data_IF_194465637709
#
_entry.id   IF_194465637709
#
_cell.length_a   1.000
_cell.length_b   1.000
_cell.length_c   1.000
_cell.angle_alpha   90.00
_cell.angle_beta   90.00
_cell.angle_gamma   90.00
#
_symmetry.space_group_name_H-M   'P 1'
#
loop_
_entity.id
_entity.type
_entity.pdbx_description
1 polymer ?
#
# COMPACT_ATOMS: atom_id res chain seq x y z
N UNK A 1 -28.60 -4.26 -39.55
CA UNK A 1 -28.61 -3.27 -38.98
C UNK A 1 -28.08 -3.67 -37.83
N UNK A 2 -26.89 -3.75 -36.96
CA UNK A 2 -25.85 -4.16 -36.05
C UNK A 2 -25.50 -2.95 -35.21
N UNK A 3 -26.25 -2.47 -34.79
CA UNK A 3 -25.99 -1.27 -33.94
C UNK A 3 -24.71 -2.06 -32.88
N UNK A 4 -23.40 -1.54 -32.79
CA UNK A 4 -22.37 -2.00 -32.16
C UNK A 4 -22.31 -1.22 -31.04
N UNK A 5 -22.45 -1.55 -29.47
CA UNK A 5 -22.16 -0.87 -28.42
C UNK A 5 -21.05 -0.53 -28.61
N UNK A 6 -21.12 1.14 -27.20
CA UNK A 6 -19.66 1.93 -27.31
C UNK A 6 -18.75 1.21 -26.43
N UNK A 7 -17.81 1.53 -27.34
CA UNK A 7 -16.66 0.57 -26.73
C UNK A 7 -15.79 1.30 -25.90
N UNK A 8 -15.94 1.07 -25.03
CA UNK A 8 -15.07 1.85 -23.26
C UNK A 8 -14.01 2.72 -23.88
N UNK A 9 -14.44 3.94 -23.38
CA UNK A 9 -13.62 5.21 -22.68
C UNK A 9 -12.79 4.86 -21.75
N UNK A 10 -12.46 3.95 -21.82
CA UNK A 10 -10.87 4.07 -20.50
C UNK A 10 -9.96 5.03 -21.21
N UNK A 11 -10.01 6.33 -20.63
CA UNK A 11 -9.39 7.25 -20.83
C UNK A 11 -7.99 7.14 -20.36
N UNK A 12 -6.98 6.77 -21.16
CA UNK A 12 -6.19 7.17 -21.47
C UNK A 12 -5.76 8.20 -22.40
N UNK A 13 -6.31 9.18 -21.72
CA UNK A 13 -5.87 10.73 -22.27
C UNK A 13 -4.23 10.54 -22.05
N UNK A 14 -3.43 10.68 -23.23
CA UNK A 14 -1.44 11.07 -23.58
C UNK A 14 -1.59 11.48 -22.00
N UNK A 15 -0.70 11.33 -21.62
CA UNK A 15 0.18 12.09 -20.41
C UNK A 15 0.74 13.31 -20.73
N UNK A 16 -0.17 14.46 -21.44
CA UNK A 16 0.37 15.93 -21.04
C UNK A 16 1.12 15.64 -20.09
N UNK A 17 2.20 16.83 -20.20
CA UNK A 17 3.06 17.11 -19.34
C UNK A 17 2.15 17.79 -18.17
N UNK A 18 1.88 16.73 -17.11
CA UNK A 18 1.23 17.42 -15.59
C UNK A 18 2.37 18.69 -15.13
N UNK A 19 1.75 19.73 -14.86
CA UNK A 19 2.48 20.52 -14.07
C UNK A 19 1.73 20.82 -12.71
N UNK A 20 2.67 22.17 -12.13
CA UNK A 20 2.77 22.20 -10.34
C UNK A 20 0.80 22.33 -10.52
N UNK A 21 -0.28 22.30 -10.75
CA UNK A 21 -1.66 22.60 -10.54
C UNK A 21 -1.53 20.86 -9.89
N UNK A 22 -1.20 19.90 -10.68
CA UNK A 22 -1.43 18.24 -10.37
C UNK A 22 -0.81 18.01 -9.49
N UNK A 23 0.48 18.19 -9.26
CA UNK A 23 1.96 17.84 -8.29
C UNK A 23 2.07 18.49 -6.70
N UNK A 24 1.78 19.95 -7.06
CA UNK A 24 2.11 20.53 -6.29
C UNK A 24 3.41 20.51 -5.96
N UNK A 25 3.47 20.59 -4.41
CA UNK A 25 5.35 20.71 -4.09
C UNK A 25 6.11 19.77 -3.99
N UNK A 26 5.49 18.50 -4.74
CA UNK A 26 6.37 17.28 -4.98
C UNK A 26 7.72 17.44 -5.63
N UNK A 27 9.03 17.26 -5.25
CA UNK A 27 9.76 17.13 -5.64
C UNK A 27 10.53 16.31 -6.95
N UNK A 28 11.40 16.66 -7.92
CA UNK A 28 11.51 16.06 -9.84
C UNK A 28 11.25 14.65 -9.61
N UNK A 29 11.89 14.07 -8.02
CA UNK A 29 12.26 13.09 -7.70
C UNK A 29 10.58 12.04 -7.56
N UNK A 30 10.20 12.53 -6.38
CA UNK A 30 8.73 12.09 -6.63
C UNK A 30 7.98 12.72 -7.34
N UNK A 31 7.77 13.57 -8.57
CA UNK A 31 6.95 13.28 -9.40
C UNK A 31 7.34 12.15 -10.70
N UNK A 32 8.68 11.78 -11.06
CA UNK A 32 9.17 11.00 -12.26
C UNK A 32 8.98 9.88 -11.17
N UNK A 33 8.96 9.41 -10.37
CA UNK A 33 8.57 8.28 -9.57
C UNK A 33 7.18 7.93 -9.77
N UNK A 34 6.15 8.85 -9.08
CA UNK A 34 5.33 8.75 -9.22
C UNK A 34 4.63 8.44 -10.73
N UNK A 35 5.31 9.10 -11.90
CA UNK A 35 4.93 8.64 -12.97
C UNK A 35 4.83 7.15 -13.55
N UNK A 36 6.22 6.40 -12.71
CA UNK A 36 6.17 5.27 -13.41
C UNK A 36 5.82 4.53 -12.36
N UNK A 37 5.29 4.51 -11.16
CA UNK A 37 4.55 3.64 -9.86
C UNK A 37 3.32 3.87 -10.51
N UNK A 38 2.52 5.05 -9.93
CA UNK A 38 1.50 4.97 -9.53
C UNK A 38 -0.09 4.74 -11.02
N UNK A 39 0.04 4.69 -11.96
CA UNK A 39 -0.29 4.32 -13.35
C UNK A 39 -0.53 2.94 -13.46
N UNK A 40 1.01 2.32 -13.29
CA UNK A 40 0.87 0.84 -12.98
C UNK A 40 0.26 0.04 -11.89
N UNK A 41 0.43 0.77 -10.74
CA UNK A 41 -0.06 0.00 -9.58
C UNK A 41 -1.84 0.36 -9.30
N UNK A 42 -2.52 1.40 -9.92
CA UNK A 42 -4.23 1.31 -10.44
C UNK A 42 -4.16 0.66 -11.02
N UNK A 43 -3.90 0.25 -12.31
CA UNK A 43 -3.90 -1.03 -13.68
C UNK A 43 -4.07 -1.78 -12.70
N UNK A 44 -3.22 -2.44 -11.36
CA UNK A 44 -3.74 -3.76 -11.26
C UNK A 44 -4.65 -3.88 -9.79
N UNK A 45 -5.18 -2.77 -9.68
CA UNK A 45 -6.51 -2.68 -8.52
C UNK A 45 -7.40 -3.56 -8.94
N UNK A 46 -8.21 -4.00 -8.34
CA UNK A 46 -9.06 -4.94 -8.97
C UNK A 46 -10.52 -3.88 -9.30
N UNK A 47 -11.11 -4.49 -10.87
CA UNK A 47 -12.02 -4.14 -11.26
C UNK A 47 -13.56 -4.55 -10.90
N UNK A 48 -14.38 -4.21 -10.22
CA UNK A 48 -15.31 -4.12 -9.56
C UNK A 48 -16.17 -4.94 -10.67
N UNK A 49 -16.40 -4.60 -11.83
CA UNK A 49 -17.01 -5.09 -13.06
C UNK A 49 -16.67 -6.59 -13.46
N UNK A 50 -15.27 -6.85 -12.83
CA UNK A 50 -15.05 -8.58 -13.47
C UNK A 50 -16.02 -9.21 -12.41
N UNK A 51 -16.71 -8.94 -11.01
CA UNK A 51 -17.22 -9.65 -10.62
C UNK A 51 -18.77 -9.15 -10.68
N UNK A 52 -19.16 -9.48 -11.99
CA UNK A 52 -20.50 -9.30 -11.99
C UNK A 52 -21.36 -10.92 -12.33
N UNK A 53 -20.50 -11.85 -12.59
CA UNK A 53 -21.16 -13.18 -12.20
C UNK A 53 -21.41 -13.63 -10.70
N UNK A 54 -21.08 -12.53 -9.52
CA UNK A 54 -20.88 -12.95 -7.99
C UNK A 54 -21.90 -12.05 -7.45
N UNK A 55 -21.95 -10.73 -7.94
CA UNK A 55 -22.56 -9.41 -7.82
C UNK A 55 -23.84 -9.15 -8.44
N UNK A 56 -24.72 -8.54 -7.78
CA UNK A 56 -25.96 -8.01 -8.72
C UNK A 56 -25.39 -6.90 -9.50
N UNK A 57 -25.22 -6.69 -10.97
CA UNK A 57 -24.69 -5.62 -11.61
C UNK A 57 -25.69 -4.34 -11.59
N UNK A 58 -26.56 -4.26 -10.68
CA UNK A 58 -26.97 -2.70 -10.37
C UNK A 58 -26.41 -2.17 -9.00
N UNK A 59 -25.77 -3.15 -8.46
CA UNK A 59 -25.09 -3.34 -6.90
C UNK A 59 -23.64 -2.67 -7.36
N UNK A 60 -23.22 -3.04 -8.54
CA UNK A 60 -21.74 -2.76 -8.74
C UNK A 60 -21.85 -1.19 -9.29
N UNK A 61 -22.97 -1.14 -10.92
CA UNK A 61 -22.86 0.13 -10.21
C UNK A 61 -23.28 1.70 -9.75
N UNK A 62 -23.89 0.91 -9.00
CA UNK A 62 -23.71 1.92 -7.50
C UNK A 62 -22.52 2.41 -7.17
N UNK A 63 -21.97 1.21 -6.16
CA UNK A 63 -20.63 1.45 -6.03
C UNK A 63 -19.76 2.19 -6.91
N UNK A 64 -19.46 2.25 -8.04
CA UNK A 64 -18.51 2.43 -9.36
C UNK A 64 -19.08 4.45 -9.28
N UNK A 65 -20.74 4.49 -9.13
CA UNK A 65 -20.98 5.79 -9.00
C UNK A 65 -20.96 6.59 -7.97
N UNK A 66 -20.79 5.92 -6.48
CA UNK A 66 -20.71 6.58 -5.28
C UNK A 66 -18.75 6.75 -5.41
N UNK A 67 -17.49 6.03 -5.99
CA UNK A 67 -16.66 6.09 -6.05
C UNK A 67 -16.26 7.57 -7.34
N UNK A 68 -17.23 7.98 -8.06
CA UNK A 68 -17.16 8.81 -8.98
C UNK A 68 -17.63 9.84 -8.45
N UNK A 69 -18.47 10.35 -7.45
CA UNK A 69 -19.40 11.22 -6.44
C UNK A 69 -17.98 11.80 -5.77
N UNK A 70 -17.43 10.55 -4.89
CA UNK A 70 -16.08 11.10 -3.86
C UNK A 70 -14.84 11.51 -4.47
N UNK A 71 -14.59 11.08 -5.70
CA UNK A 71 -13.37 11.43 -6.42
C UNK A 71 -13.72 13.02 -7.10
N UNK A 72 -14.68 13.22 -7.12
CA UNK A 72 -14.86 14.39 -7.29
C UNK A 72 -15.17 15.16 -6.02
N UNK A 73 -16.08 14.84 -4.71
CA UNK A 73 -15.65 15.78 -3.56
C UNK A 73 -13.57 15.99 -3.39
N UNK A 74 -13.39 14.93 -3.58
CA UNK A 74 -11.75 15.01 -3.35
C UNK A 74 -10.95 16.21 -4.10
N UNK A 75 -11.70 16.11 -5.48
CA UNK A 75 -10.49 17.05 -6.53
C UNK A 75 -11.71 18.35 -5.99
N UNK A 76 -12.40 19.25 -5.38
CA UNK A 76 -12.67 20.25 -5.01
C UNK A 76 -11.78 21.02 -4.46
N UNK A 77 -11.20 20.21 -3.52
CA UNK A 77 -9.60 20.73 -2.52
C UNK A 77 -8.78 21.03 -3.54
N UNK A 78 -8.43 22.26 -3.52
CA UNK A 78 -7.21 22.58 -4.43
C UNK A 78 -5.60 23.72 -4.04
N UNK A 79 -6.08 23.57 -2.25
CA UNK A 79 -4.75 23.99 -1.86
C UNK A 79 -3.38 23.04 -2.39
N UNK A 80 -2.44 23.50 -2.57
CA UNK A 80 -1.25 23.30 -2.99
C UNK A 80 -0.74 21.88 -1.87
N UNK A 81 -0.73 22.32 -0.75
CA UNK A 81 -0.36 21.55 0.18
C UNK A 81 -1.37 20.08 0.28
N UNK A 82 -2.59 20.18 -0.45
CA UNK A 82 -3.64 19.01 0.54
C UNK A 82 -3.32 18.05 -1.12
N UNK A 83 -2.97 18.94 -2.56
CA UNK A 83 -2.48 18.24 -3.41
C UNK A 83 -1.62 17.06 -3.55
N UNK A 84 -0.41 18.05 -2.48
CA UNK A 84 0.81 17.85 -2.12
C UNK A 84 0.90 15.74 -1.57
N UNK A 85 0.07 16.06 -1.04
CA UNK A 85 -0.20 15.07 0.74
C UNK A 85 -1.18 14.24 -0.23
N UNK A 86 -2.18 14.54 -0.93
CA UNK A 86 -2.64 13.69 -1.89
C UNK A 86 -1.71 12.62 -2.62
N UNK A 87 -0.81 13.09 -3.19
CA UNK A 87 0.11 12.78 -4.57
C UNK A 87 1.11 11.95 -4.16
N UNK A 88 1.52 12.23 -2.67
CA UNK A 88 2.65 11.28 -2.04
C UNK A 88 1.94 10.44 -1.29
N UNK A 89 0.84 10.38 -0.84
CA UNK A 89 0.03 9.46 -0.51
C UNK A 89 -0.19 8.27 -1.77
N UNK A 90 -0.80 9.27 -2.99
CA UNK A 90 -0.98 7.66 -3.98
C UNK A 90 0.18 7.09 -4.50
N UNK A 91 1.69 7.96 -4.19
CA UNK A 91 3.19 7.21 -4.28
C UNK A 91 3.38 6.74 -3.48
N UNK A 92 3.21 6.56 -2.28
CA UNK A 92 3.20 5.38 -0.91
C UNK A 92 2.52 4.18 -1.00
N UNK A 93 1.53 4.52 -1.24
CA UNK A 93 0.74 3.71 -1.98
C UNK A 93 1.19 2.35 -2.80
N UNK A 94 1.70 3.02 -4.16
CA UNK A 94 2.04 2.47 -4.68
C UNK A 94 3.01 1.45 -4.72
N UNK A 95 4.48 2.73 -3.68
CA UNK A 95 5.39 2.29 -3.36
C UNK A 95 5.23 0.84 -2.24
N UNK A 96 4.61 0.97 -1.40
CA UNK A 96 4.43 -0.46 -0.40
C UNK A 96 3.60 -1.23 -0.99
N UNK A 97 2.80 -1.40 -2.06
CA UNK A 97 2.55 -2.29 -2.99
C UNK A 97 3.92 -2.61 -3.50
N UNK A 98 4.31 -2.09 -4.28
CA UNK A 98 5.83 -2.44 -4.96
C UNK A 98 6.73 -2.86 -3.89
N UNK A 99 6.64 -3.06 -3.22
CA UNK A 99 8.11 -3.56 -1.88
C UNK A 99 7.68 -4.78 -1.52
N UNK A 100 6.32 -4.69 -1.11
CA UNK A 100 5.59 -6.45 -0.83
C UNK A 100 6.44 -6.74 -1.85
N UNK A 101 5.52 -7.11 -3.25
CA UNK A 101 5.57 -8.10 -3.86
C UNK A 101 6.98 -7.79 -4.87
N UNK A 102 7.74 -6.86 -4.93
CA UNK A 102 9.07 -6.96 -5.50
C UNK A 102 10.37 -7.18 -4.49
N UNK A 103 10.50 -6.14 -3.38
CA UNK A 103 11.24 -6.26 -2.84
C UNK A 103 11.39 -7.64 -1.73
N UNK A 104 10.48 -8.01 -1.16
CA UNK A 104 9.85 -9.20 -0.75
C UNK A 104 10.05 -8.48 1.01
N UNK A 105 9.54 -7.04 1.63
CA UNK A 105 9.77 -6.76 2.27
C UNK A 105 8.91 -7.48 3.66
N UNK A 106 8.32 -8.40 3.42
CA UNK A 106 7.53 -9.09 4.36
C UNK A 106 7.63 -10.57 3.81
N UNK A 107 8.66 -10.78 3.64
CA UNK A 107 9.79 -12.72 2.76
C UNK A 107 8.75 -12.92 2.02
N UNK A 108 9.09 -13.88 1.82
CA UNK A 108 9.15 -15.00 0.38
C UNK A 108 7.54 -15.22 0.39
N UNK A 109 6.74 -15.75 1.38
CA UNK A 109 5.52 -16.42 1.25
C UNK A 109 4.94 -15.39 1.48
N UNK A 110 4.81 -13.54 1.34
CA UNK A 110 3.74 -12.51 1.29
C UNK A 110 3.74 -12.30 -0.57
N UNK A 111 2.27 -11.90 -0.02
CA UNK A 111 2.05 -10.76 -1.76
C UNK A 111 1.32 -10.07 -1.58
N UNK A 112 1.19 -9.02 -2.17
CA UNK A 112 0.38 -8.01 -2.12
C UNK A 112 -0.26 -8.01 -3.05
N UNK A 113 -1.98 -7.64 -2.85
CA UNK A 113 -3.40 -7.42 -3.47
C UNK A 113 -3.45 -5.73 -3.70
N UNK A 114 -3.63 -5.40 -4.57
CA UNK A 114 -4.26 -4.12 -4.64
C UNK A 114 -5.67 -3.88 -4.74
N UNK A 115 -6.62 -3.60 -3.80
CA UNK A 115 -7.87 -3.26 -3.78
C UNK A 115 -8.85 -2.54 -4.78
N UNK A 116 -9.76 -2.95 -5.09
CA UNK A 116 -11.05 -1.80 -5.69
C UNK A 116 -10.91 -0.28 -5.30
N UNK A 117 -11.12 0.37 -5.87
CA UNK A 117 -10.88 1.89 -5.61
C UNK A 117 -12.41 1.99 -4.67
N UNK A 118 -13.73 1.07 -4.89
CA UNK A 118 -14.58 1.25 -3.74
C UNK A 118 -13.97 0.85 -2.35
N UNK A 119 -13.38 -0.48 -2.28
CA UNK A 119 -12.83 -0.77 -1.06
C UNK A 119 -11.76 0.12 -0.53
N UNK A 120 -11.02 0.98 -1.49
CA UNK A 120 -10.66 2.00 -0.62
C UNK A 120 -10.97 3.42 -0.52
N UNK A 121 -12.27 3.51 -0.77
CA UNK A 121 -12.89 5.14 -0.50
C UNK A 121 -14.00 4.32 0.84
N UNK A 122 -14.79 3.33 0.24
CA UNK A 122 -15.78 3.29 1.22
C UNK A 122 -15.56 2.35 2.58
N UNK A 123 -14.19 1.17 2.54
CA UNK A 123 -13.71 0.49 3.52
C UNK A 123 -12.41 1.15 4.06
N UNK A 124 -12.13 1.87 3.25
CA UNK A 124 -10.38 2.75 4.03
C UNK A 124 -9.57 1.57 3.76
N UNK A 125 -9.04 0.48 2.67
CA UNK A 125 -8.40 -0.33 2.34
C UNK A 125 -7.46 -0.24 1.25
N UNK A 126 -6.36 0.14 1.31
CA UNK A 126 -5.54 0.36 0.57
C UNK A 126 -5.28 -0.97 -0.54
N UNK A 127 -4.53 -1.53 0.57
CA UNK A 127 -3.95 -2.89 0.23
C UNK A 127 -3.95 -3.99 0.85
N UNK A 128 -4.23 -5.45 0.42
CA UNK A 128 -4.05 -6.57 0.97
C UNK A 128 -2.76 -6.99 0.81
N UNK A 129 -1.86 -7.65 2.50
CA UNK A 129 -0.96 -8.99 2.30
C UNK A 129 -1.35 -10.01 2.52
N UNK A 130 -1.14 -10.99 1.54
CA UNK A 130 -1.83 -12.12 1.79
C UNK A 130 -0.34 -13.13 2.61
N UNK A 131 -0.56 -13.81 3.70
CA UNK A 131 0.46 -14.48 3.78
C UNK A 131 0.23 -16.27 3.44
N UNK A 132 0.97 -16.70 2.98
CA UNK A 132 1.32 -18.72 2.64
C UNK A 132 1.79 -18.88 4.28
N UNK A 133 0.62 -19.61 4.47
CA UNK A 133 1.26 -20.44 6.03
C UNK A 133 0.27 -21.90 5.82
N UNK A 134 1.27 -22.38 6.91
CA UNK A 134 0.67 -23.94 7.16
C UNK A 134 -0.83 -23.87 7.51
N UNK A 135 -1.75 -24.36 6.43
CA UNK A 135 -3.16 -24.38 6.66
C UNK A 135 -4.05 -23.21 5.97
N UNK A 136 -3.42 -22.42 5.10
CA UNK A 136 -4.08 -21.69 4.01
C UNK A 136 -3.19 -20.48 3.68
N UNK A 137 -4.09 -19.24 3.56
CA UNK A 137 -3.84 -18.36 3.55
C UNK A 137 -4.10 -17.35 4.38
N UNK A 138 -3.51 -16.38 4.95
CA UNK A 138 -4.07 -15.13 6.11
C UNK A 138 -3.84 -14.15 5.62
N UNK A 139 -4.86 -13.04 5.95
CA UNK A 139 -5.07 -11.61 5.40
C UNK A 139 -5.05 -10.57 6.04
N UNK A 140 -3.77 -9.86 5.92
CA UNK A 140 -3.58 -8.49 6.61
C UNK A 140 -4.47 -7.06 5.87
N UNK A 141 -5.29 -6.19 6.32
CA UNK A 141 -5.64 -5.43 5.47
C UNK A 141 -4.73 -4.44 5.96
N UNK A 142 -4.65 -3.23 5.35
CA UNK A 142 -3.66 -2.23 5.01
C UNK A 142 -4.25 -1.25 5.04
N UNK A 143 -4.49 0.40 5.65
CA UNK A 143 -4.52 1.60 5.10
C UNK A 143 -2.63 2.12 5.10
N UNK A 144 -2.64 2.93 3.73
CA UNK A 144 -1.32 3.57 4.09
C UNK A 144 -1.29 5.28 3.97
N UNK A 145 -0.73 5.78 4.28
CA UNK A 145 -0.57 7.30 4.57
C UNK A 145 0.82 7.51 4.97
N UNK A 146 0.42 8.69 4.57
CA UNK A 146 1.86 9.98 4.83
C UNK A 146 1.60 10.82 5.89
N UNK A 147 0.68 10.95 6.46
CA UNK A 147 0.73 11.95 7.53
C UNK A 147 1.17 11.93 8.99
N UNK A 148 1.90 13.15 8.60
CA UNK A 148 2.54 13.30 10.29
C UNK A 148 2.13 14.29 11.25
N UNK A 149 0.40 14.20 11.07
CA UNK A 149 -0.97 14.95 11.84
C UNK A 149 -1.04 14.07 12.97
N UNK A 150 -0.68 14.24 14.45
CA UNK A 150 -1.27 13.15 15.27
C UNK A 150 -2.91 13.10 15.27
N UNK A 151 -3.10 14.51 15.12
CA UNK A 151 -4.99 14.57 14.83
C UNK A 151 -5.57 13.68 14.07
N UNK A 152 -5.50 13.69 12.48
CA UNK A 152 -5.41 12.81 11.80
C UNK A 152 -4.72 11.45 11.92
N UNK A 153 -4.58 11.21 12.61
CA UNK A 153 -4.14 10.13 13.09
C UNK A 153 -5.09 9.03 13.79
N UNK A 154 -5.28 10.12 14.70
CA UNK A 154 -5.99 9.44 15.68
C UNK A 154 -7.30 9.40 15.47
N UNK A 155 -8.11 10.20 14.27
CA UNK A 155 -9.01 10.00 13.93
C UNK A 155 -9.22 8.94 12.63
N UNK A 156 -8.13 8.30 12.25
CA UNK A 156 -7.75 6.85 11.71
C UNK A 156 -8.01 5.63 12.45
N UNK A 157 -7.30 5.99 13.39
CA UNK A 157 -7.28 4.97 14.91
C UNK A 157 -8.96 4.70 15.48
N UNK A 158 -9.40 5.89 15.69
CA UNK A 158 -10.61 6.19 16.53
C UNK A 158 -11.76 4.79 15.52
N UNK A 159 -11.74 5.35 14.08
CA UNK A 159 -12.59 3.94 13.25
C UNK A 159 -12.27 2.69 13.95
N UNK A 160 -10.82 2.26 13.81
CA UNK A 160 -10.78 0.76 14.46
C UNK A 160 -10.89 0.38 15.71
N UNK A 161 -10.61 1.36 16.48
CA UNK A 161 -11.32 1.07 18.21
C UNK A 161 -12.67 1.39 17.60
N UNK A 162 -13.75 1.95 17.13
CA UNK A 162 -15.46 1.93 16.89
C UNK A 162 -15.18 -0.12 16.71
N UNK A 163 -14.50 -0.10 15.41
CA UNK A 163 -14.96 -1.38 14.63
C UNK A 163 -14.39 -2.64 15.96
N UNK A 164 -13.33 -2.50 16.79
CA UNK A 164 -13.24 -3.53 18.04
C UNK A 164 -14.56 -3.40 19.02
N UNK A 165 -14.43 -2.47 19.62
CA UNK A 165 -16.06 -2.31 20.40
C UNK A 165 -16.75 -2.69 19.63
N UNK A 166 -17.60 -2.56 18.65
CA UNK A 166 -18.43 -2.91 18.02
C UNK A 166 -18.56 -4.65 17.61
N UNK A 167 -17.14 -5.66 17.83
CA UNK A 167 -16.89 -7.02 17.75
C UNK A 167 -16.61 -6.88 16.17
N UNK A 168 -16.33 -5.81 15.24
CA UNK A 168 -16.15 -5.91 13.86
C UNK A 168 -14.83 -6.24 13.40
N UNK A 169 -14.37 -6.77 12.36
CA UNK A 169 -13.39 -5.88 11.43
C UNK A 169 -13.25 -5.46 10.40
N UNK A 170 -12.12 -5.52 9.44
CA UNK A 170 -12.34 -4.86 8.08
C UNK A 170 -13.02 -6.09 6.88
N UNK A 171 -13.38 -5.27 5.67
CA UNK A 171 -14.37 -6.07 4.82
C UNK A 171 -13.63 -5.66 3.72
N UNK A 172 -13.72 -6.55 2.24
CA UNK A 172 -13.43 -6.14 1.44
C UNK A 172 -14.45 -7.06 0.53
N UNK A 173 -14.71 -6.11 -0.54
CA UNK A 173 -16.27 -6.42 -1.55
C UNK A 173 -15.39 -6.81 -2.41
N UNK A 174 -14.97 -6.46 -3.00
CA UNK A 174 -14.44 -6.95 -4.74
C UNK A 174 -12.77 -7.71 -4.44
N UNK A 175 -12.62 -8.91 -3.61
CA UNK A 175 -11.48 -9.13 -3.60
C UNK A 175 -11.01 -10.72 -3.75
N UNK A 176 -10.16 -10.51 -4.83
CA UNK A 176 -9.85 -11.22 -5.90
C UNK A 176 -7.95 -11.75 -5.32
N UNK A 177 -7.38 -13.04 -4.75
CA UNK A 177 -6.08 -12.78 -4.53
C UNK A 177 -5.11 -13.01 -5.48
N UNK A 178 -5.51 -13.30 -6.84
CA UNK A 178 -4.94 -13.49 -8.15
C UNK A 178 -5.47 -12.62 -9.05
N UNK A 179 -6.03 -11.03 -8.89
CA UNK A 179 -6.67 -10.84 -9.79
C UNK A 179 -6.19 -10.73 -11.40
N UNK A 180 -4.90 -10.73 -11.63
CA UNK A 180 -3.92 -11.28 -12.86
C UNK A 180 -3.92 -12.33 -13.30
N UNK A 181 -4.84 -13.48 -12.76
CA UNK A 181 -4.18 -14.93 -13.08
C UNK A 181 -3.08 -15.05 -13.55
N UNK A 182 -2.16 -15.29 -12.92
CA UNK A 182 -0.66 -15.83 -13.35
C UNK A 182 -0.45 -16.66 -12.50
N UNK A 183 -0.84 -17.96 -12.01
CA UNK A 183 -0.46 -18.79 -11.46
C UNK A 183 -0.69 -19.11 -9.84
N UNK A 184 -1.31 -19.25 -9.25
CA UNK A 184 -2.00 -20.26 -7.90
C UNK A 184 -3.82 -20.44 -8.13
N UNK A 185 -4.13 -22.20 -8.61
CA UNK A 185 -4.86 -21.99 -8.92
C UNK A 185 -5.79 -22.76 -7.63
N UNK A 186 -5.20 -22.36 -6.27
CA UNK A 186 -5.44 -23.14 -5.19
C UNK A 186 -6.33 -22.36 -4.02
N UNK A 187 -6.68 -20.54 -4.27
CA UNK A 187 -7.61 -20.24 -3.39
C UNK A 187 -8.75 -20.01 -4.12
N UNK A 188 -10.08 -20.49 -3.80
CA UNK A 188 -11.14 -20.60 -4.25
C UNK A 188 -11.91 -19.00 -3.49
N UNK A 189 -10.90 -18.11 -3.12
CA UNK A 189 -11.48 -17.09 -1.88
C UNK A 189 -11.69 -16.35 -3.09
N UNK A 190 -13.09 -15.99 -3.90
CA UNK A 190 -13.07 -14.66 -4.80
C UNK A 190 -14.60 -14.50 -4.20
N UNK A 191 -14.95 -13.39 -4.39
CA UNK A 191 -16.38 -12.43 -3.41
C UNK A 191 -15.94 -11.44 -2.67
N UNK A 192 -16.14 -11.94 -1.45
CA UNK A 192 -16.24 -10.83 -0.55
C UNK A 192 -15.41 -11.67 1.04
N UNK A 193 -14.29 -10.58 1.29
CA UNK A 193 -13.17 -11.19 2.35
C UNK A 193 -13.73 -10.28 3.47
N UNK A 194 -14.05 -10.99 4.96
CA UNK A 194 -14.36 -10.58 6.11
C UNK A 194 -13.95 -10.98 7.09
N UNK A 195 -13.87 -10.20 8.29
CA UNK A 195 -13.24 -10.40 9.74
C UNK A 195 -11.78 -10.14 9.17
N UNK A 196 -10.93 -9.21 8.52
CA UNK A 196 -9.64 -9.61 8.33
C UNK A 196 -9.07 -7.87 9.48
N UNK A 197 -8.24 -8.24 10.24
CA UNK A 197 -7.47 -7.09 10.64
C UNK A 197 -7.17 -5.92 9.87
N UNK A 198 -6.87 -5.14 10.53
CA UNK A 198 -6.58 -4.09 10.05
C UNK A 198 -5.68 -2.91 10.36
N UNK A 199 -4.79 -2.63 10.19
CA UNK A 199 -3.59 -1.57 10.34
C UNK A 199 -3.08 -0.04 9.55
N UNK A 200 -2.75 1.01 9.90
CA UNK A 200 -2.00 2.26 9.10
C UNK A 200 -0.94 2.10 9.34
N UNK A 201 0.00 2.03 8.08
CA UNK A 201 1.26 2.17 7.57
C UNK A 201 1.11 3.63 6.79
N UNK A 202 2.82 4.17 6.84
CA UNK A 202 3.54 5.31 6.85
C UNK A 202 4.71 5.51 7.02
N UNK A 203 5.23 6.29 6.54
CA UNK A 203 6.55 6.92 6.23
C UNK A 203 7.02 8.25 6.23
N UNK A 204 7.63 8.76 6.46
CA UNK A 204 7.87 10.86 6.30
C UNK A 204 8.11 10.76 4.73
N UNK A 205 8.28 12.34 4.83
CA UNK A 205 8.39 12.42 3.27
C UNK A 205 9.57 12.12 2.76
N UNK A 206 10.87 12.32 3.57
CA UNK A 206 11.81 12.02 3.94
C UNK A 206 12.31 10.61 2.89
N UNK A 207 12.35 9.65 4.02
CA UNK A 207 11.58 8.61 3.55
C UNK A 207 11.85 8.26 2.10
N UNK A 208 10.08 8.67 2.10
CA UNK A 208 9.34 8.43 0.70
C UNK A 208 10.45 8.81 -0.45
N UNK A 209 10.65 10.11 -0.62
CA UNK A 209 12.02 10.73 -1.44
C UNK A 209 12.97 9.87 -1.89
N UNK A 210 13.60 9.25 -0.63
CA UNK A 210 15.06 8.51 -0.54
C UNK A 210 14.68 6.89 -1.47
N UNK A 211 13.12 6.52 -1.41
CA UNK A 211 12.70 5.46 -1.87
C UNK A 211 12.30 5.82 -3.04
N UNK A 212 11.84 6.82 -3.53
CA UNK A 212 11.45 8.09 -5.01
C UNK A 212 13.03 7.38 -5.84
N UNK A 213 14.31 8.62 -5.30
CA UNK A 213 15.12 8.20 -5.89
C UNK A 213 15.65 7.21 -6.10
N UNK A 214 15.68 5.88 -5.09
CA UNK A 214 16.00 4.54 -5.72
C UNK A 214 15.48 3.94 -6.79
N UNK A 215 14.07 4.40 -6.81
CA UNK A 215 13.14 3.68 -8.09
C UNK A 215 13.65 4.28 -9.37
N UNK A 216 13.84 5.61 -9.55
CA UNK A 216 14.35 5.96 -10.29
C UNK A 216 15.53 5.83 -11.15
N UNK A 217 16.50 5.49 -10.33
CA UNK A 217 17.97 5.15 -10.63
C UNK A 217 17.83 3.33 -11.21
N UNK A 218 17.00 2.65 -10.35
CA UNK A 218 16.59 0.98 -10.99
C UNK A 218 16.01 1.45 -12.26
N UNK A 219 14.94 2.51 -12.46
CA UNK A 219 14.06 2.39 -13.70
C UNK A 219 15.38 3.15 -14.99
N UNK A 220 15.94 3.90 -14.75
CA UNK A 220 16.35 4.53 -15.35
C UNK A 220 17.92 3.98 -16.18
N UNK A 221 18.84 3.27 -15.35
CA UNK A 221 19.96 2.66 -15.42
C UNK A 221 19.86 0.90 -15.96
N UNK A 222 18.22 0.67 -15.69
CA UNK A 222 18.04 -0.84 -15.93
C UNK A 222 17.65 -0.33 -17.95
N UNK A 223 16.60 0.95 -18.20
CA UNK A 223 16.63 0.93 -19.48
C UNK A 223 17.66 1.75 -19.96
N UNK A 224 18.67 2.32 -19.82
CA UNK A 224 19.78 2.64 -20.41
C UNK A 224 20.71 1.42 -20.61
N UNK A 225 21.08 0.81 -19.65
CA UNK A 225 22.23 -0.71 -19.83
C UNK A 225 21.46 -1.64 -21.17
N UNK A 226 19.94 -1.34 -21.14
CA UNK A 226 19.41 -2.41 -22.36
C UNK A 226 19.35 -1.74 -23.92
N UNK A 227 19.20 -0.42 -23.41
CA UNK A 227 19.77 0.45 -24.84
C UNK A 227 21.23 0.18 -25.91
N UNK A 228 20.70 -0.48 -26.42
CA UNK A 228 21.87 -0.44 -27.70
C UNK A 228 22.45 0.46 -28.49
N UNK A 229 22.12 2.00 -28.31
CA UNK A 229 22.49 2.93 -28.92
C UNK A 229 23.63 3.22 -27.68
N UNK A 230 23.58 2.60 -26.32
CA UNK A 230 24.49 3.31 -25.77
C UNK A 230 25.67 2.26 -25.83
N UNK A 231 26.79 3.18 -25.68
CA UNK A 231 28.40 2.44 -26.10
C UNK A 231 28.23 1.34 -24.36
N UNK A 232 28.85 0.20 -25.17
CA UNK A 232 29.29 -1.08 -24.14
C UNK A 232 29.66 -0.83 -22.51
N UNK A 233 30.68 -0.08 -22.53
CA UNK A 233 31.23 0.39 -20.95
C UNK A 233 30.11 0.94 -20.82
N UNK A 234 29.75 2.05 -20.91
CA UNK A 234 28.39 2.75 -20.85
C UNK A 234 27.41 1.73 -19.67
N UNK A 235 26.56 0.97 -21.23
CA UNK A 235 25.71 -0.02 -20.60
C UNK A 235 26.28 -0.74 -19.40
N UNK A 236 27.23 -1.23 -19.63
CA UNK A 236 27.98 -1.97 -17.69
C UNK A 236 27.90 -1.17 -16.87
N UNK A 237 28.56 0.00 -16.80
CA UNK A 237 28.16 0.93 -15.55
C UNK A 237 26.93 0.80 -15.41
N UNK A 238 25.87 1.26 -15.77
CA UNK A 238 24.35 1.37 -15.80
C UNK A 238 23.99 0.49 -15.39
N UNK A 239 24.12 -1.15 -15.51
CA UNK A 239 23.80 -2.44 -15.41
C UNK A 239 24.78 -2.48 -13.62
N UNK A 240 25.70 -2.21 -13.44
CA UNK A 240 26.34 -2.14 -12.27
C UNK A 240 25.31 -1.64 -11.11
N UNK A 241 25.32 0.02 -11.52
CA UNK A 241 24.81 1.35 -10.92
C UNK A 241 22.97 0.47 -10.59
N UNK A 242 22.45 -0.20 -11.43
CA UNK A 242 20.87 -0.86 -11.37
C UNK A 242 20.71 -1.95 -10.28
N UNK A 243 22.05 -2.94 -10.43
CA UNK A 243 22.24 -4.05 -9.09
C UNK A 243 22.16 -2.79 -7.68
N UNK A 244 23.09 -2.28 -7.84
CA UNK A 244 23.32 -1.43 -6.96
C UNK A 244 22.11 -1.05 -6.11
N UNK A 245 21.26 0.08 -6.56
CA UNK A 245 20.25 0.01 -6.42
C UNK A 245 19.41 -0.22 -5.96
N UNK A 246 19.08 -1.42 -6.75
CA UNK A 246 18.11 -2.83 -6.67
C UNK A 246 18.68 -3.28 -4.86
N UNK A 247 19.87 -3.46 -4.92
CA UNK A 247 20.00 -4.00 -3.49
C UNK A 247 19.94 -3.29 -2.23
N UNK A 248 20.08 -1.74 -2.68
CA UNK A 248 19.70 -0.75 -1.66
C UNK A 248 18.29 -0.78 -1.61
N UNK A 249 17.32 -0.93 -2.35
CA UNK A 249 15.44 -0.91 -2.30
C UNK A 249 15.66 -1.84 -1.35
N UNK A 250 15.90 -3.27 -1.86
CA UNK A 250 15.62 -4.68 -1.27
C UNK A 250 16.20 -4.37 0.38
N UNK A 251 16.73 -3.46 0.68
CA UNK A 251 17.45 -3.60 2.14
C UNK A 251 17.12 -2.41 3.18
N UNK A 252 16.37 -1.79 2.54
CA UNK A 252 15.96 0.04 2.79
C UNK A 252 15.35 -0.27 4.13
N UNK A 253 16.21 0.53 5.39
CA UNK A 253 15.40 1.34 6.65
C UNK A 253 13.91 0.99 7.08
N UNK A 254 13.35 1.73 5.69
CA UNK A 254 12.08 1.75 5.59
C UNK A 254 10.81 0.60 6.21
N UNK A 255 11.74 -0.63 5.65
CA UNK A 255 10.94 -2.26 5.71
C UNK A 255 10.85 -2.53 7.33
N UNK A 256 11.54 -1.47 8.03
CA UNK A 256 11.11 -2.18 9.89
C UNK A 256 10.58 -0.91 10.37
N UNK A 257 10.53 0.26 9.62
CA UNK A 257 9.12 1.11 10.34
C UNK A 257 8.35 0.32 9.98
N UNK A 258 7.68 -0.03 8.95
CA UNK A 258 6.60 -0.54 8.26
C UNK A 258 6.10 -1.70 9.02
N UNK A 259 6.99 -2.95 9.63
CA UNK A 259 7.18 -3.67 10.14
C UNK A 259 6.56 -3.59 11.96
N UNK A 260 7.59 -2.69 12.48
CA UNK A 260 7.15 -2.37 13.56
C UNK A 260 5.80 -1.51 14.13
N UNK A 261 5.54 -0.77 13.15
CA UNK A 261 4.29 0.07 12.97
C UNK A 261 3.57 -0.68 13.18
N UNK A 262 3.15 -1.88 11.60
CA UNK A 262 2.11 -3.25 12.11
C UNK A 262 2.12 -3.92 13.46
N UNK A 263 3.34 -4.41 13.68
CA UNK A 263 3.98 -4.77 15.32
C UNK A 263 3.11 -4.27 16.44
N UNK A 264 3.11 -3.07 16.58
CA UNK A 264 3.00 -2.20 17.63
C UNK A 264 1.52 -2.02 17.67
N UNK A 265 0.67 -1.70 16.55
CA UNK A 265 -1.00 -1.89 16.20
C UNK A 265 -1.62 -3.07 16.39
N UNK A 266 -1.15 -4.19 16.37
CA UNK A 266 -1.63 -5.20 16.46
C UNK A 266 -1.40 -5.57 17.78
N UNK A 267 -0.49 -5.66 18.90
CA UNK A 267 -0.54 -5.42 20.08
C UNK A 267 -1.55 -4.66 21.07
N UNK A 268 -1.15 -3.69 20.57
CA UNK A 268 -2.44 -2.74 20.97
C UNK A 268 -3.76 -2.90 20.76
N UNK A 269 -3.97 -3.63 19.75
CA UNK A 269 -5.43 -3.53 19.34
C UNK A 269 -6.14 -5.06 19.84
N UNK A 270 -4.54 -6.14 19.93
CA UNK A 270 -5.20 -7.35 20.51
C UNK A 270 -5.66 -6.59 22.51
N UNK A 271 -4.32 -5.82 22.53
CA UNK A 271 -5.15 -5.55 24.46
C UNK A 271 -6.23 -5.02 24.56
N UNK A 272 -6.75 -4.32 23.39
CA UNK A 272 -7.51 -3.40 23.70
C UNK A 272 -9.35 -4.25 23.52
N UNK A 273 -8.78 -5.01 22.82
CA UNK A 273 -9.91 -5.67 22.44
C UNK A 273 -10.61 -6.87 23.65
N UNK A 274 -9.25 -7.63 24.37
CA UNK A 274 -8.96 -8.26 25.25
C UNK A 274 -10.13 -7.57 26.72
N UNK A 275 -9.22 -6.70 26.82
CA UNK A 275 -10.21 -5.26 28.03
C UNK A 275 -11.35 -5.04 27.44
N UNK A 276 -12.11 -5.24 26.11
CA UNK A 276 -13.82 -4.80 25.94
C UNK A 276 -14.06 -6.22 25.48
N UNK A 277 -13.74 -7.40 26.18
CA UNK A 277 -14.30 -8.64 26.12
C UNK A 277 -15.08 -8.87 24.94
N UNK A 278 -13.85 -8.70 23.73
CA UNK A 278 -13.93 -9.41 22.33
C UNK A 278 -12.64 -10.05 22.08
N UNK A 279 -12.83 -11.28 22.83
CA UNK A 279 -11.41 -12.35 23.15
C UNK A 279 -11.23 -13.27 21.43
N UNK A 280 -11.98 -13.27 21.05
CA UNK A 280 -12.08 -14.11 19.60
C UNK A 280 -11.60 -12.86 18.73
N UNK A 281 -11.82 -11.50 18.56
CA UNK A 281 -10.82 -10.77 18.16
C UNK A 281 -9.37 -10.55 17.84
N UNK A 282 -9.13 -10.33 19.75
CA UNK A 282 -7.49 -10.25 20.09
C UNK A 282 -6.96 -11.70 19.91
N UNK A 283 -7.16 -12.40 19.91
CA UNK A 283 -6.90 -13.86 19.34
C UNK A 283 -6.72 -13.92 17.80
N UNK A 284 -7.26 -13.32 17.20
CA UNK A 284 -7.02 -12.91 15.64
C UNK A 284 -5.96 -11.70 15.46
N UNK A 285 -5.79 -10.50 16.13
CA UNK A 285 -4.99 -9.77 16.29
C UNK A 285 -3.25 -10.43 16.83
N UNK A 286 -3.26 -11.50 17.72
CA UNK A 286 -2.27 -12.20 18.54
C UNK A 286 -1.79 -13.11 17.14
N UNK A 287 -2.47 -13.93 16.41
CA UNK A 287 -2.09 -14.78 15.08
C UNK A 287 -1.20 -13.66 14.33
N UNK A 288 -1.79 -12.52 13.75
CA UNK A 288 -1.19 -11.72 12.74
C UNK A 288 0.20 -11.19 13.24
N UNK A 289 -0.26 -10.99 15.18
CA UNK A 289 0.76 -10.43 15.44
C UNK A 289 2.26 -11.37 15.80
N UNK A 290 1.81 -12.79 15.71
CA UNK A 290 2.99 -13.88 15.41
C UNK A 290 3.51 -14.11 14.58
N UNK A 291 2.69 -13.93 13.40
CA UNK A 291 3.25 -13.25 11.79
C UNK A 291 4.58 -12.59 11.67
N UNK A 292 4.13 -11.28 12.02
CA UNK A 292 4.74 -9.98 12.14
C UNK A 292 6.08 -10.36 12.89
N UNK A 293 5.99 -10.62 14.27
CA UNK A 293 7.22 -11.31 14.73
C UNK A 293 8.11 -11.89 13.76
N UNK A 294 7.86 -13.10 13.18
CA UNK A 294 8.22 -13.71 12.76
C UNK A 294 9.36 -13.39 11.44
N UNK A 295 8.43 -12.52 11.09
CA UNK A 295 9.11 -11.36 9.86
C UNK A 295 10.09 -10.43 10.11
N UNK A 296 9.69 -9.86 11.20
CA UNK A 296 10.51 -9.13 11.55
C UNK A 296 12.26 -9.84 12.51
N UNK A 297 11.83 -10.78 13.17
CA UNK A 297 13.01 -11.37 13.50
C UNK A 297 13.84 -12.02 12.08
N UNK A 298 13.41 -12.26 11.48
CA UNK A 298 14.01 -12.78 10.17
C UNK A 298 15.26 -11.78 9.12
N UNK A 299 14.29 -10.19 9.81
CA UNK A 299 14.84 -9.32 8.62
C UNK A 299 15.83 -8.86 9.60
N UNK A 300 15.82 -8.78 11.08
CA UNK A 300 16.91 -8.05 12.13
C UNK A 300 18.29 -8.66 11.71
N UNK A 301 18.01 -10.39 11.29
CA UNK A 301 19.39 -11.41 11.34
C UNK A 301 19.59 -10.97 9.91
N UNK A 302 18.79 -10.43 8.79
CA UNK A 302 19.42 -10.53 7.27
C UNK A 302 19.50 -9.10 6.88
N UNK A 303 19.31 -8.19 7.70
CA UNK A 303 19.67 -6.83 7.48
C UNK A 303 20.74 -6.24 7.89
N UNK A 304 21.41 -5.46 7.34
CA UNK A 304 22.28 -4.87 7.80
C UNK A 304 22.44 -3.16 7.95
N UNK A 305 22.09 -3.05 8.87
CA UNK A 305 21.66 -1.52 9.67
C UNK A 305 23.19 -0.82 10.59
N UNK A 306 23.20 0.68 9.82
CA UNK A 306 24.01 1.70 10.35
C UNK A 306 22.91 1.94 11.45
N UNK A 307 24.07 2.31 12.34
CA UNK A 307 23.57 3.37 13.87
C UNK A 307 22.69 4.84 13.19
N UNK A 308 23.01 5.04 11.63
CA UNK A 308 22.66 6.45 11.21
C UNK A 308 21.31 5.28 10.68
N UNK A 309 20.66 4.50 10.34
CA UNK A 309 19.23 4.13 10.14
C UNK A 309 18.46 3.78 11.36
N UNK A 310 19.25 3.57 12.70
CA UNK A 310 17.89 3.14 13.36
C UNK A 310 17.89 4.62 13.87
N UNK A 311 19.04 6.17 13.81
CA UNK A 311 18.45 7.26 14.45
C UNK A 311 17.27 7.42 13.24
N UNK A 312 17.89 7.23 12.21
CA UNK A 312 16.68 7.96 10.60
C UNK A 312 15.30 7.12 11.13
N UNK A 313 15.32 5.96 11.34
CA UNK A 313 13.91 5.06 11.74
C UNK A 313 13.39 5.78 12.87
N UNK A 314 14.12 5.89 14.18
CA UNK A 314 13.35 6.74 15.31
C UNK A 314 13.41 8.71 15.12
N UNK A 315 12.87 9.18 14.39
CA UNK A 315 12.97 10.14 14.13
C UNK A 315 11.65 10.56 13.22
N UNK A 316 11.08 9.28 12.41
CA UNK A 316 10.05 9.39 11.60
C UNK A 316 8.96 10.24 12.32
N UNK A 317 8.63 11.10 11.44
CA UNK A 317 7.44 11.52 11.88
C UNK A 317 6.07 11.03 12.02
N UNK A 318 5.78 10.24 11.12
CA UNK A 318 4.69 9.27 10.73
C UNK A 318 4.48 8.22 11.29
N UNK A 319 5.56 7.55 12.27
CA UNK A 319 5.75 6.70 13.42
C UNK A 319 5.64 7.12 14.42
N UNK A 320 6.05 8.37 14.49
CA UNK A 320 5.95 8.76 16.10
C UNK A 320 4.23 9.50 16.29
N UNK A 321 3.56 9.86 15.15
CA UNK A 321 2.27 10.21 15.25
C UNK A 321 1.43 8.92 15.50
N UNK A 322 1.75 8.19 14.92
CA UNK A 322 1.52 6.69 15.05
C UNK A 322 1.30 6.08 16.84
N UNK A 323 2.66 6.51 17.17
CA UNK A 323 2.46 5.91 18.72
C UNK A 323 2.02 7.28 19.70
N UNK A 324 1.73 8.12 18.93
CA UNK A 324 1.14 8.92 19.69
C UNK A 324 -0.52 8.86 20.05
N UNK A 325 -0.85 8.37 18.83
CA UNK A 325 -2.25 8.46 18.70
C UNK A 325 -2.63 6.93 19.45
N UNK A 326 -1.96 5.64 19.29
CA UNK A 326 -1.60 4.58 19.96
C UNK A 326 -1.73 4.64 21.39
N UNK A 327 -1.00 5.95 22.26
CA UNK A 327 -1.31 5.76 23.68
C UNK A 327 -2.38 6.70 24.03
N UNK A 328 -3.16 6.82 22.77
CA UNK A 328 -4.60 7.11 23.38
C UNK A 328 -5.66 6.23 23.37
N UNK A 329 -4.84 5.06 23.03
CA UNK A 329 -5.89 3.66 22.31
C UNK A 329 -6.65 2.84 23.52
N UNK A 330 -7.26 3.32 24.50
CA UNK A 330 -7.38 2.97 25.54
C UNK A 330 -8.89 2.88 25.81
#
# INVERSE_FOLDING_TARGET
>A
MSESAPKDQRSSSPIEARGPEFFGNLSEEEIKAWENLVPAHRQRAIDPMSFSDLFDPASIKADIAYVQEMETKFSRNRNTDDVSSRRRGELLEAMIFWQIKYARWFGVDADAVAVSRYDDIANGVDLVVQFLKEGGFKFLAMTVDVTSSPDQMTTKLDKIKKDILEGKLSKIKYFDPDPNKKKQASLKIRGELRDIPRVIVGIDNRTLRELSLLKIIISGAFKGARDEKNPRDLRMRLNDRHKEAVIKMVNHRAQMIVLEQIQLQLATFSKFARSNNRAELADQYDNDLGITNEILEQKMASLQFTPEDFVANSEDEVFESLRLGLRTFK
#
